data_IF_340483717644
#
_entry.id   IF_340483717644
#
_cell.length_a   1.000
_cell.length_b   1.000
_cell.length_c   1.000
_cell.angle_alpha   90.00
_cell.angle_beta   90.00
_cell.angle_gamma   90.00
#
_symmetry.space_group_name_H-M   'P 1'
#
loop_
_entity.id
_entity.type
_entity.pdbx_description
1 polymer ?
#
# COMPACT_ATOMS: atom_id res chain seq x y z
N UNK A 1 -0.28 -29.20 2.69
CA UNK A 1 -2.02 -29.63 3.28
C UNK A 1 -2.46 -27.60 2.81
N UNK A 2 -3.40 -27.09 1.90
CA UNK A 2 -3.21 -26.15 1.10
C UNK A 2 -4.67 -25.70 1.51
N UNK A 3 -4.85 -25.06 2.09
CA UNK A 3 -6.38 -24.37 2.80
C UNK A 3 -6.96 -23.66 1.79
N UNK A 4 -8.02 -24.40 1.11
CA UNK A 4 -8.95 -23.69 0.11
C UNK A 4 -10.09 -22.36 1.23
N UNK A 5 -9.57 -21.77 2.22
CA UNK A 5 -10.08 -20.67 3.05
C UNK A 5 -10.57 -19.15 2.00
N UNK A 6 -10.49 -19.08 0.77
CA UNK A 6 -10.62 -17.44 0.25
C UNK A 6 -11.36 -16.84 -0.58
N UNK A 7 -12.62 -17.79 -0.39
CA UNK A 7 -13.79 -16.98 -1.69
C UNK A 7 -15.17 -16.51 -0.30
N UNK A 8 -14.95 -17.33 0.45
CA UNK A 8 -16.13 -16.38 1.67
C UNK A 8 -15.84 -15.39 2.41
N UNK A 9 -14.58 -15.16 2.98
CA UNK A 9 -14.47 -14.37 3.67
C UNK A 9 -14.15 -13.25 2.91
N UNK A 10 -13.83 -12.60 1.76
CA UNK A 10 -13.57 -11.30 1.20
C UNK A 10 -15.43 -10.53 1.21
N UNK A 11 -16.53 -11.49 1.28
CA UNK A 11 -17.58 -11.07 0.83
C UNK A 11 -18.17 -10.64 1.92
N UNK A 12 -17.69 -11.16 3.53
CA UNK A 12 -18.26 -11.03 4.45
C UNK A 12 -17.54 -10.30 4.75
N UNK A 13 -16.22 -9.79 4.85
CA UNK A 13 -15.32 -8.40 5.06
C UNK A 13 -16.12 -7.00 4.16
N UNK A 14 -16.30 -7.41 3.04
CA UNK A 14 -17.04 -5.95 2.24
C UNK A 14 -18.12 -5.91 2.83
N UNK A 15 -19.20 -6.75 3.02
CA UNK A 15 -19.91 -6.34 3.77
C UNK A 15 -19.80 -5.95 4.97
N UNK A 16 -18.90 -6.01 6.20
CA UNK A 16 -19.12 -5.13 7.02
C UNK A 16 -18.89 -4.47 7.50
N UNK A 17 -17.62 -4.22 6.15
CA UNK A 17 -17.01 -2.55 6.09
C UNK A 17 -18.63 -1.72 5.59
N UNK A 18 -18.77 -2.07 4.49
CA UNK A 18 -20.34 -1.77 3.94
C UNK A 18 -21.26 -1.13 5.56
N UNK A 19 -21.46 -2.02 6.06
CA UNK A 19 -22.39 -1.89 7.09
C UNK A 19 -21.61 -0.54 8.43
N UNK A 20 -20.68 -1.05 8.27
CA UNK A 20 -19.59 -0.27 9.44
C UNK A 20 -19.73 1.58 9.02
N UNK A 21 -20.28 1.94 7.48
CA UNK A 21 -19.70 3.12 6.49
C UNK A 21 -21.18 3.61 7.27
N UNK A 22 -22.13 2.94 7.26
CA UNK A 22 -23.08 3.17 7.08
C UNK A 22 -24.24 3.44 8.40
N UNK A 23 -23.46 2.92 9.01
CA UNK A 23 -23.39 3.38 10.54
C UNK A 23 -23.14 4.74 11.19
N UNK A 24 -21.93 4.35 10.26
CA UNK A 24 -21.02 5.98 10.85
C UNK A 24 -21.84 7.26 10.29
N UNK A 25 -22.95 7.08 9.24
CA UNK A 25 -23.61 8.77 8.63
C UNK A 25 -24.62 8.45 9.57
N UNK A 26 -25.02 7.77 10.65
CA UNK A 26 -26.01 8.22 11.71
C UNK A 26 -25.35 8.68 13.07
N UNK A 27 -25.45 10.08 13.14
CA UNK A 27 -24.43 10.51 14.42
C UNK A 27 -25.21 10.09 15.65
N UNK A 28 -26.16 10.33 15.32
CA UNK A 28 -27.18 9.96 16.51
C UNK A 28 -26.74 8.71 17.62
N UNK A 29 -26.25 7.65 17.19
CA UNK A 29 -26.41 6.23 17.65
C UNK A 29 -24.95 6.99 18.46
N UNK A 30 -25.54 5.50 19.46
CA UNK A 30 -25.00 5.30 20.65
C UNK A 30 -22.88 5.00 20.91
N UNK A 31 -22.55 6.00 21.15
CA UNK A 31 -20.91 6.11 21.37
C UNK A 31 -20.23 4.59 21.06
N UNK A 32 -20.71 3.49 21.89
CA UNK A 32 -20.35 2.38 21.80
C UNK A 32 -20.71 1.24 20.35
N UNK A 33 -21.50 1.75 19.35
CA UNK A 33 -21.99 1.15 18.23
C UNK A 33 -20.78 2.08 17.81
N UNK A 34 -20.95 3.50 16.87
CA UNK A 34 -19.89 4.05 16.63
C UNK A 34 -18.59 3.76 16.79
N UNK A 35 -17.99 3.47 17.85
CA UNK A 35 -17.09 2.89 18.22
C UNK A 35 -15.89 1.58 17.45
N UNK A 36 -17.20 0.55 17.54
CA UNK A 36 -17.32 -0.62 16.90
C UNK A 36 -17.51 -0.62 15.39
N UNK A 37 -18.01 0.30 14.68
CA UNK A 37 -18.03 0.74 13.35
C UNK A 37 -16.57 0.91 13.26
N UNK A 38 -16.09 1.96 13.90
CA UNK A 38 -14.75 2.41 13.25
C UNK A 38 -13.71 1.31 13.55
N UNK A 39 -13.78 0.67 14.87
CA UNK A 39 -13.19 -0.46 15.05
C UNK A 39 -12.95 -1.77 13.59
N UNK A 40 -13.74 -2.12 12.70
CA UNK A 40 -14.22 -3.02 12.20
C UNK A 40 -13.58 -1.98 10.81
N UNK A 41 -13.61 -1.01 10.37
CA UNK A 41 -12.74 -0.20 9.11
C UNK A 41 -11.36 -0.09 9.88
N UNK A 42 -10.90 -0.11 10.85
CA UNK A 42 -9.76 0.11 11.68
C UNK A 42 -8.68 -1.88 11.51
N UNK A 43 -9.58 -2.61 11.19
CA UNK A 43 -9.24 -4.03 10.66
C UNK A 43 -9.06 -4.16 9.15
N UNK A 44 -9.41 -3.26 7.93
CA UNK A 44 -10.18 -3.40 6.75
C UNK A 44 -8.94 -2.83 6.36
N UNK A 45 -8.45 -3.19 4.87
CA UNK A 45 -7.60 -2.65 4.25
C UNK A 45 -7.72 -1.64 3.64
N UNK A 46 -8.45 -0.86 3.60
CA UNK A 46 -9.33 0.48 3.03
C UNK A 46 -7.98 1.68 3.44
N UNK A 47 -8.44 2.82 2.88
CA UNK A 47 -7.02 3.73 2.72
C UNK A 47 -6.80 4.37 4.36
N UNK A 48 -8.26 4.40 4.61
CA UNK A 48 -8.65 5.50 6.00
C UNK A 48 -8.53 4.66 7.25
N UNK A 49 -7.83 3.34 6.90
CA UNK A 49 -7.80 2.15 8.44
C UNK A 49 -7.10 2.92 9.54
N UNK A 50 -6.23 3.50 9.33
CA UNK A 50 -5.46 3.66 10.26
C UNK A 50 -6.24 5.21 11.53
N UNK A 51 -6.58 6.08 10.39
CA UNK A 51 -7.74 7.33 11.14
C UNK A 51 -8.37 6.70 11.58
N UNK A 52 -9.43 5.66 11.00
CA UNK A 52 -10.30 5.08 12.07
C UNK A 52 -9.77 4.34 13.28
N UNK A 53 -9.04 3.78 13.07
CA UNK A 53 -8.60 2.79 14.64
C UNK A 53 -8.23 3.81 15.67
N UNK A 54 -7.89 5.24 15.08
CA UNK A 54 -7.46 6.08 16.22
C UNK A 54 -8.76 6.59 16.26
N UNK A 55 -9.62 7.02 15.92
CA UNK A 55 -11.25 7.52 15.85
C UNK A 55 -11.72 6.60 17.07
N UNK A 56 -11.92 5.71 16.40
CA UNK A 56 -12.60 3.92 17.84
C UNK A 56 -11.92 4.27 18.95
N UNK A 57 -10.33 4.27 19.17
CA UNK A 57 -9.97 5.15 20.43
C UNK A 57 -10.79 5.81 20.73
N UNK A 58 -10.92 7.11 20.11
CA UNK A 58 -10.89 8.70 20.81
C UNK A 58 -13.02 8.50 21.29
N UNK A 59 -13.39 7.45 20.67
CA UNK A 59 -15.05 7.94 20.88
C UNK A 59 -14.97 6.46 21.74
N UNK A 60 -14.24 5.38 22.04
CA UNK A 60 -14.31 4.44 22.95
C UNK A 60 -14.03 5.45 24.43
N UNK A 61 -12.90 6.36 24.23
CA UNK A 61 -12.87 6.84 25.86
C UNK A 61 -13.87 7.99 25.98
N UNK A 62 -13.88 8.73 24.88
CA UNK A 62 -15.23 9.50 24.90
C UNK A 62 -16.68 8.87 25.89
N UNK A 63 -16.79 7.92 24.98
CA UNK A 63 -18.37 6.71 25.93
C UNK A 63 -17.93 6.40 27.32
N UNK A 64 -16.28 6.29 27.83
CA UNK A 64 -16.02 5.81 28.89
C UNK A 64 -16.39 6.82 30.46
N UNK A 65 -15.85 8.13 29.32
CA UNK A 65 -15.27 9.13 29.88
C UNK A 65 -16.66 9.75 30.73
N UNK A 66 -17.83 9.72 29.94
CA UNK A 66 -19.04 10.28 30.17
C UNK A 66 -20.31 9.15 30.76
N UNK A 67 -19.30 8.05 31.20
CA UNK A 67 -20.44 7.02 31.79
C UNK A 67 -20.44 7.39 33.07
N UNK A 68 -21.58 7.04 33.94
CA UNK A 68 -21.95 7.75 35.61
C UNK A 68 -21.65 6.14 36.11
N UNK A 69 -21.11 5.03 35.10
CA UNK A 69 -20.63 3.89 35.60
C UNK A 69 -19.54 3.15 34.71
N UNK A 70 -18.24 3.17 34.59
CA UNK A 70 -17.41 2.49 33.58
C UNK A 70 -18.17 0.73 34.01
N UNK A 71 -18.57 0.35 33.08
CA UNK A 71 -18.96 -1.01 33.27
C UNK A 71 -18.44 -1.76 32.62
N UNK A 72 -17.63 -2.97 33.05
CA UNK A 72 -16.86 -4.08 32.72
C UNK A 72 -16.91 -3.65 31.13
N UNK A 73 -17.73 -3.88 29.86
CA UNK A 73 -17.97 -3.78 28.78
C UNK A 73 -17.19 -2.66 27.79
N UNK A 74 -17.50 -1.84 28.81
CA UNK A 74 -17.23 -0.03 28.27
C UNK A 74 -15.14 -0.50 28.35
N UNK A 75 -14.97 -0.77 29.55
CA UNK A 75 -13.35 -1.16 29.48
C UNK A 75 -12.77 -2.04 28.71
N UNK A 76 -13.02 -3.16 28.36
CA UNK A 76 -13.16 -3.97 27.01
C UNK A 76 -13.11 -3.34 25.78
N UNK A 77 -14.59 -2.78 25.26
CA UNK A 77 -14.20 -2.02 23.97
C UNK A 77 -13.11 -1.18 24.27
N UNK A 78 -12.34 -0.30 24.86
CA UNK A 78 -11.29 0.40 24.94
C UNK A 78 -10.11 -0.32 24.63
N UNK A 79 -10.00 -1.39 25.69
CA UNK A 79 -8.75 -2.42 24.80
C UNK A 79 -8.83 -2.61 23.98
N UNK A 80 -9.82 -3.40 23.24
CA UNK A 80 -9.73 -4.04 21.93
C UNK A 80 -9.59 -2.86 21.30
N UNK A 81 -10.11 -1.92 20.93
CA UNK A 81 -9.93 -0.56 19.94
C UNK A 81 -7.90 -0.23 19.93
N UNK A 82 -7.58 -0.18 21.32
CA UNK A 82 -6.47 0.17 21.84
C UNK A 82 -5.43 -0.79 20.98
N UNK A 83 -5.99 -2.39 20.86
CA UNK A 83 -5.59 -3.25 20.10
C UNK A 83 -5.60 -3.18 18.82
N UNK A 84 -6.75 -3.01 18.15
CA UNK A 84 -6.93 -2.30 16.92
C UNK A 84 -6.20 -1.26 16.45
N UNK A 85 -5.61 -0.52 16.90
CA UNK A 85 -5.02 1.00 16.59
C UNK A 85 -3.37 0.50 16.22
N UNK A 86 -3.04 -0.50 17.61
CA UNK A 86 -1.77 -0.99 17.54
C UNK A 86 -1.39 -1.59 16.39
N UNK A 87 -2.21 -2.87 15.92
CA UNK A 87 -2.00 -3.34 14.81
C UNK A 87 -2.35 -3.08 13.64
N UNK A 88 -2.77 -1.65 13.57
CA UNK A 88 -3.36 -0.84 12.33
C UNK A 88 -1.84 -0.05 11.84
N UNK A 89 -1.48 0.59 12.95
CA UNK A 89 -0.50 1.42 13.14
C UNK A 89 1.06 0.48 12.41
N UNK A 90 0.88 -0.87 13.12
CA UNK A 90 2.32 -1.67 12.59
C UNK A 90 1.92 -2.18 11.17
N UNK A 91 0.80 -1.79 10.77
CA UNK A 91 0.60 -2.48 9.32
C UNK A 91 0.74 -1.32 8.01
N UNK A 92 0.51 0.09 8.74
CA UNK A 92 0.64 1.31 8.17
C UNK A 92 2.29 1.61 8.47
N UNK A 93 2.99 1.58 9.34
CA UNK A 93 4.42 1.23 9.40
C UNK A 93 5.19 0.61 8.09
N UNK A 94 5.00 -0.71 8.16
CA UNK A 94 5.17 -1.60 7.60
C UNK A 94 5.27 -1.49 5.55
N UNK A 95 4.10 -0.92 6.01
CA UNK A 95 3.43 -0.39 4.40
C UNK A 95 4.58 0.49 4.24
N UNK A 96 4.73 1.72 4.85
CA UNK A 96 5.88 2.61 4.58
C UNK A 96 7.30 2.80 4.46
N UNK A 97 8.06 1.57 5.11
CA UNK A 97 9.14 0.61 5.15
C UNK A 97 9.52 0.24 3.79
N UNK A 98 8.30 -0.28 2.78
CA UNK A 98 8.44 -0.74 1.29
C UNK A 98 8.56 0.45 0.45
N UNK A 99 7.85 1.33 0.51
CA UNK A 99 8.08 2.40 -0.09
C UNK A 99 9.58 3.61 -0.10
N UNK A 100 10.08 3.19 0.76
CA UNK A 100 11.55 3.74 1.03
C UNK A 100 12.49 3.32 0.31
N UNK A 101 12.44 2.32 -0.04
CA UNK A 101 13.23 1.05 -0.53
C UNK A 101 13.26 1.08 -2.23
N UNK A 102 12.37 2.26 -2.46
CA UNK A 102 12.65 1.83 -3.88
C UNK A 102 13.24 3.81 -4.36
N UNK A 103 14.32 3.78 -3.81
CA UNK A 103 15.42 4.84 -4.03
C UNK A 103 16.15 4.15 -5.39
N UNK A 104 15.89 5.27 -6.59
CA UNK A 104 16.43 4.86 -7.72
C UNK A 104 17.46 5.07 -7.95
N UNK A 105 18.57 3.94 -8.22
CA UNK A 105 19.49 4.16 -8.28
C UNK A 105 20.43 5.21 -9.05
N UNK A 106 20.97 6.43 -8.37
CA UNK A 106 21.59 7.06 -8.96
C UNK A 106 22.25 7.50 -10.41
N UNK A 107 21.46 8.04 -11.46
CA UNK A 107 22.16 8.13 -12.46
C UNK A 107 23.56 8.17 -12.57
N UNK A 108 24.20 7.81 -13.23
CA UNK A 108 25.91 7.94 -12.96
C UNK A 108 25.80 8.67 -14.68
N UNK A 109 25.68 9.87 -14.59
CA UNK A 109 26.08 11.04 -15.67
C UNK A 109 27.92 10.77 -15.53
N UNK A 110 28.03 9.84 -16.17
CA UNK A 110 29.81 9.78 -16.55
C UNK A 110 29.83 10.68 -17.62
N UNK A 111 29.98 12.00 -17.50
CA UNK A 111 30.55 13.25 -18.63
C UNK A 111 32.69 12.80 -18.09
N UNK A 112 32.78 12.24 -19.38
CA UNK A 112 34.51 12.18 -19.48
C UNK A 112 34.88 13.46 -20.40
N UNK A 113 35.18 14.40 -19.73
CA UNK A 113 35.51 15.61 -20.59
C UNK A 113 36.94 15.28 -21.64
N UNK A 114 36.76 15.24 -22.82
CA UNK A 114 37.67 15.93 -24.28
C UNK A 114 39.26 15.46 -24.18
N UNK A 115 39.86 14.71 -25.08
CA UNK A 115 41.29 14.85 -25.22
C UNK A 115 41.41 15.69 -26.44
N UNK A 116 42.43 16.74 -26.12
CA UNK A 116 42.36 17.55 -27.35
C UNK A 116 43.54 17.07 -28.19
N UNK A 117 43.92 16.02 -28.29
CA UNK A 117 45.18 15.09 -29.46
C UNK A 117 44.53 13.88 -29.82
N UNK A 118 42.82 13.58 -29.93
CA UNK A 118 42.44 13.25 -31.24
C UNK A 118 42.97 13.97 -32.57
N UNK A 119 43.23 12.50 -33.78
CA UNK A 119 43.43 13.73 -34.84
C UNK A 119 42.56 12.65 -35.50
N UNK A 120 41.05 13.60 -35.90
CA UNK A 120 40.73 14.06 -37.00
C UNK A 120 40.54 12.85 -38.21
N UNK A 121 39.92 11.81 -37.96
CA UNK A 121 38.72 11.82 -39.17
C UNK A 121 38.90 13.09 -39.84
N UNK A 122 39.71 12.06 -40.90
CA UNK A 122 39.75 12.64 -42.42
C UNK A 122 40.15 11.51 -43.53
N UNK A 123 39.53 11.63 -44.78
CA UNK A 123 39.60 11.01 -45.96
C UNK A 123 38.73 9.91 -45.99
N UNK A 124 37.50 10.43 -47.22
CA UNK A 124 37.53 9.94 -48.21
C UNK A 124 37.21 8.48 -48.35
N UNK A 125 36.18 8.02 -49.01
CA UNK A 125 35.13 8.09 -50.09
C UNK A 125 36.05 7.64 -51.75
N UNK A 126 34.86 6.51 -52.02
CA UNK A 126 35.29 5.90 -53.61
C UNK A 126 36.36 4.84 -53.91
N UNK A 127 36.14 3.91 -54.49
CA UNK A 127 35.32 3.41 -55.46
C UNK A 127 35.38 1.75 -56.18
N UNK A 128 34.94 0.96 -56.87
CA UNK A 128 34.10 -0.17 -56.90
C UNK A 128 35.08 -1.62 -57.47
N UNK A 129 34.05 -2.05 -57.69
CA UNK A 129 34.22 -3.37 -59.24
C UNK A 129 34.50 -4.58 -58.63
N UNK A 130 33.80 -5.18 -58.78
CA UNK A 130 33.19 -6.19 -60.18
C UNK A 130 34.09 -7.69 -59.81
N UNK A 131 33.72 -9.03 -59.70
CA UNK A 131 32.46 -9.35 -60.34
C UNK A 131 32.22 -11.17 -60.02
N UNK A 132 30.87 -11.27 -59.65
CA UNK A 132 30.82 -12.31 -60.61
C UNK A 132 30.77 -14.25 -59.93
N UNK A 133 29.59 -14.73 -60.69
CA UNK A 133 29.55 -16.42 -60.84
C UNK A 133 28.96 -17.00 -59.36
N UNK A 134 27.63 -17.33 -59.25
CA UNK A 134 26.46 -18.32 -59.89
C UNK A 134 27.07 -19.71 -59.85
N UNK A 135 25.88 -20.30 -59.36
CA UNK A 135 25.61 -21.93 -59.40
C UNK A 135 26.32 -22.94 -58.76
N UNK A 136 25.53 -23.44 -58.15
CA UNK A 136 25.53 -24.99 -57.35
C UNK A 136 24.55 -25.25 -56.57
N UNK A 137 23.02 -25.33 -57.14
CA UNK A 137 22.29 -26.28 -56.67
C UNK A 137 22.92 -27.89 -57.70
N UNK A 138 22.38 -28.77 -56.75
CA UNK A 138 22.14 -30.11 -56.63
C UNK A 138 22.39 -31.47 -56.33
N UNK A 139 21.98 -32.26 -55.51
CA UNK A 139 22.48 -33.13 -54.52
C UNK A 139 21.39 -33.34 -53.71
#
# INVERSE_FOLDING_TARGET
>A
MIRQFRQGDDASVASAVHTARELLTHAELPLIIRARACMVLGCSSEPDFLEQAEEAVRIAQLATDNATSVGQLGRQLLEDCKTVLREAQKAHDAASAFEEEEEEPPAEDEEVVWDPDDPTIGAEEEDPRNDAEENGKSG
#
